data_IF_853329790553
#
_entry.id   IF_853329790553
#
_cell.length_a   1.000
_cell.length_b   1.000
_cell.length_c   1.000
_cell.angle_alpha   90.00
_cell.angle_beta   90.00
_cell.angle_gamma   90.00
#
_symmetry.space_group_name_H-M   'P 1'
#
loop_
_entity.id
_entity.type
_entity.pdbx_description
1 polymer ?
#
# COMPACT_ATOMS: atom_id res chain seq x y z
N UNK A 1 -7.48 19.44 8.56
CA UNK A 1 -7.20 19.46 7.71
C UNK A 1 -6.54 17.71 6.93
N UNK A 2 -7.35 17.25 5.88
CA UNK A 2 -7.09 15.64 5.81
C UNK A 2 -6.04 15.88 4.35
N UNK A 3 -5.10 14.32 4.64
CA UNK A 3 -4.29 14.03 3.55
C UNK A 3 -4.23 12.64 3.23
N UNK A 4 -4.43 13.00 2.09
CA UNK A 4 -4.77 11.33 1.64
C UNK A 4 -3.49 11.05 0.60
N UNK A 5 -2.78 9.70 1.16
CA UNK A 5 -1.53 9.72 0.50
C UNK A 5 -1.81 7.80 0.13
N UNK A 6 -2.43 7.62 -1.34
CA UNK A 6 -1.95 6.42 -2.16
C UNK A 6 -0.93 5.83 -2.87
N UNK A 7 -0.50 4.90 -1.84
CA UNK A 7 0.87 4.33 -2.24
C UNK A 7 -0.15 2.66 -3.06
N UNK A 8 -0.86 3.04 -4.03
CA UNK A 8 -1.62 2.12 -4.48
C UNK A 8 -0.63 1.97 -5.57
N UNK A 9 0.71 1.39 -6.12
CA UNK A 9 1.11 0.98 -7.28
C UNK A 9 -0.03 0.30 -8.00
N UNK A 10 0.44 0.32 -9.48
CA UNK A 10 -0.45 0.28 -10.34
C UNK A 10 -0.41 -1.61 -10.39
N UNK A 11 0.71 -1.93 -10.08
CA UNK A 11 1.19 -3.78 -9.88
C UNK A 11 0.13 -4.01 -9.02
N UNK A 12 -0.36 -3.35 -7.77
CA UNK A 12 -0.64 -3.74 -6.37
C UNK A 12 -2.67 -4.38 -7.11
N UNK A 13 -2.94 -3.44 -7.81
CA UNK A 13 -4.19 -4.04 -9.01
C UNK A 13 -4.15 -5.28 -9.59
N UNK A 14 -3.40 -4.92 -10.51
CA UNK A 14 -2.85 -6.20 -11.50
C UNK A 14 -2.60 -7.69 -10.93
N UNK A 15 -2.15 -7.30 -9.35
CA UNK A 15 -1.94 -8.60 -8.57
C UNK A 15 -2.89 -9.65 -8.28
N UNK A 16 -3.31 -11.14 -8.27
CA UNK A 16 -4.05 -11.48 -8.28
C UNK A 16 -4.76 -12.03 -6.33
N UNK A 17 -3.85 -11.86 -5.54
CA UNK A 17 -3.52 -11.65 -4.12
C UNK A 17 -3.78 -9.91 -3.50
N UNK A 18 -4.57 -8.74 -4.32
CA UNK A 18 -4.43 -8.00 -4.18
C UNK A 18 -5.48 -7.08 -2.46
N UNK A 19 -4.37 -6.87 -1.67
CA UNK A 19 -5.44 -6.77 -0.26
C UNK A 19 -4.96 -4.95 0.00
N UNK A 20 -6.07 -3.97 0.09
CA UNK A 20 -5.51 -3.09 0.73
C UNK A 20 -5.76 -2.72 1.95
N UNK A 21 -4.50 -2.25 2.38
CA UNK A 21 -4.64 -1.53 3.96
C UNK A 21 -4.66 0.18 3.82
N UNK A 22 -5.93 0.32 4.85
CA UNK A 22 -5.88 1.64 4.75
C UNK A 22 -5.48 1.87 5.99
N UNK A 23 -4.48 3.13 6.48
CA UNK A 23 -4.06 3.30 7.89
C UNK A 23 -4.62 4.88 8.28
N UNK A 24 -4.48 5.48 9.28
CA UNK A 24 -4.61 6.67 9.97
C UNK A 24 -3.95 7.11 10.54
N UNK A 25 -3.35 8.08 10.70
CA UNK A 25 -2.31 9.02 11.90
C UNK A 25 -3.05 10.34 11.92
N UNK A 26 -3.36 10.78 12.73
CA UNK A 26 -4.30 11.84 13.53
C UNK A 26 -2.83 12.80 13.83
N UNK A 27 -2.57 13.67 13.53
CA UNK A 27 -1.20 14.31 13.98
C UNK A 27 -1.94 15.74 15.19
N UNK A 28 -1.46 15.66 16.19
CA UNK A 28 -1.86 16.67 17.38
C UNK A 28 -1.28 17.87 17.37
N UNK A 29 -1.40 18.77 17.36
CA UNK A 29 -1.62 20.08 18.38
C UNK A 29 -2.16 20.58 19.24
N UNK A 30 -1.50 20.95 20.82
CA UNK A 30 -1.76 21.47 21.64
C UNK A 30 -3.24 20.94 22.18
N UNK A 31 -3.12 19.80 21.83
CA UNK A 31 -4.50 19.00 22.20
C UNK A 31 -5.45 18.50 21.10
N UNK A 32 -5.65 19.53 20.06
CA UNK A 32 -6.67 19.46 18.87
C UNK A 32 -5.81 18.41 17.54
N UNK A 33 -6.28 18.28 16.74
CA UNK A 33 -5.95 17.31 15.34
C UNK A 33 -5.70 18.72 14.54
N UNK A 34 -4.97 18.51 14.34
CA UNK A 34 -4.06 19.76 13.86
C UNK A 34 -4.38 19.10 12.31
N UNK A 35 -4.06 17.85 11.54
CA UNK A 35 -4.32 17.00 10.70
C UNK A 35 -4.30 15.30 10.61
N UNK A 36 -5.43 15.17 9.58
CA UNK A 36 -5.28 13.57 9.26
C UNK A 36 -4.38 12.88 8.18
N UNK A 37 -3.39 12.10 7.89
CA UNK A 37 -2.88 11.24 7.24
C UNK A 37 -3.84 10.04 6.88
N UNK A 38 -4.38 9.95 5.85
CA UNK A 38 -4.93 8.54 5.75
C UNK A 38 -4.39 7.86 4.30
N UNK A 39 -3.20 7.00 4.79
CA UNK A 39 -2.47 6.26 4.06
C UNK A 39 -3.17 5.06 3.23
N UNK A 40 -3.29 4.88 1.83
CA UNK A 40 -3.71 3.59 1.54
C UNK A 40 -2.49 2.78 0.64
N UNK A 41 -2.18 1.75 1.36
CA UNK A 41 -1.08 0.60 1.14
C UNK A 41 -1.64 -0.64 0.73
N UNK A 42 -0.85 -1.45 0.27
CA UNK A 42 -1.19 -2.31 -0.47
C UNK A 42 -0.19 -3.86 0.36
N UNK A 43 -0.97 -4.32 1.39
CA UNK A 43 -0.57 -5.17 2.25
C UNK A 43 0.27 -6.17 1.93
N UNK A 44 -0.09 -6.90 0.94
CA UNK A 44 0.12 -8.30 0.06
C UNK A 44 1.53 -7.67 -1.10
N UNK A 45 1.87 -6.60 -1.37
CA UNK A 45 2.94 -6.00 -1.89
C UNK A 45 3.96 -6.66 -2.08
N UNK A 46 4.79 -7.44 -0.86
CA UNK A 46 5.91 -7.88 -0.81
C UNK A 46 6.06 -9.24 -1.25
N UNK A 47 4.92 -10.13 -1.11
CA UNK A 47 3.82 -11.10 -2.02
C UNK A 47 4.12 -11.00 -3.28
N UNK A 48 3.38 -9.82 -4.04
CA UNK A 48 3.17 -9.93 -5.52
C UNK A 48 4.66 -9.73 -6.00
N UNK A 49 5.74 -8.74 -5.48
CA UNK A 49 6.50 -8.70 -6.15
C UNK A 49 7.78 -10.24 -5.80
N UNK A 50 7.65 -10.51 -5.13
CA UNK A 50 7.95 -12.32 -4.59
C UNK A 50 7.59 -13.12 -5.44
N UNK A 51 6.11 -13.18 -6.29
CA UNK A 51 5.57 -14.08 -7.10
C UNK A 51 5.79 -13.97 -8.74
N UNK A 52 6.10 -12.40 -8.67
CA UNK A 52 6.08 -11.80 -10.29
C UNK A 52 7.69 -12.11 -10.59
N UNK A 53 8.80 -12.29 -9.46
CA UNK A 53 10.00 -12.66 -9.33
C UNK A 53 9.99 -14.57 -9.75
N UNK A 54 9.37 -14.80 -9.49
CA UNK A 54 9.12 -16.63 -9.28
C UNK A 54 8.38 -16.92 -11.00
N UNK A 55 7.83 -16.14 -11.26
CA UNK A 55 7.50 -16.18 -12.61
C UNK A 55 8.31 -15.95 -13.17
N UNK A 56 8.73 -15.21 -13.54
CA UNK A 56 9.81 -14.71 -14.25
C UNK A 56 11.12 -15.60 -14.36
N UNK A 57 11.49 -16.67 -13.32
CA UNK A 57 12.36 -16.83 -12.83
C UNK A 57 12.36 -18.30 -13.80
N UNK A 58 10.83 -18.40 -13.58
CA UNK A 58 10.31 -19.91 -14.12
C UNK A 58 10.17 -20.33 -15.46
N UNK A 59 10.23 -18.96 -16.33
CA UNK A 59 9.91 -18.66 -17.52
C UNK A 59 11.69 -19.29 -18.42
N UNK A 60 12.72 -19.54 -17.40
CA UNK A 60 13.81 -19.75 -18.29
C UNK A 60 14.05 -21.51 -18.08
N UNK A 61 13.12 -22.30 -18.00
CA UNK A 61 13.57 -23.61 -18.16
C UNK A 61 12.36 -24.37 -18.92
#
# INVERSE_FOLDING_TARGET
MIKVESHLAKKCQECPCFEATMDRDDIYAVCTISATIVSVDCSNRKLCDSIERYLESGEEK
#
